data_IF_091758237790
#
_entry.id   IF_091758237790
#
_cell.length_a   1.000
_cell.length_b   1.000
_cell.length_c   1.000
_cell.angle_alpha   90.00
_cell.angle_beta   90.00
_cell.angle_gamma   90.00
#
_symmetry.space_group_name_H-M   'P 1'
#
loop_
_entity.id
_entity.type
_entity.pdbx_description
1 polymer ?
#
# COMPACT_ATOMS: atom_id res chain seq x y z
N UNK A 1 3.92 2.65 -2.51
CA UNK A 1 3.23 4.12 -2.94
C UNK A 1 3.13 5.05 -2.20
N UNK A 2 2.98 6.42 -2.24
CA UNK A 2 3.44 7.32 -1.57
C UNK A 2 2.32 7.36 -0.16
N UNK A 3 2.76 7.87 0.87
CA UNK A 3 1.46 8.43 1.96
C UNK A 3 1.13 7.31 2.50
N UNK A 4 1.56 6.10 2.29
CA UNK A 4 0.95 4.96 2.98
C UNK A 4 1.70 4.08 3.74
N UNK A 5 1.73 3.35 4.74
CA UNK A 5 2.11 2.03 5.19
C UNK A 5 1.08 0.85 5.43
N UNK A 6 1.54 -0.19 5.07
CA UNK A 6 0.53 -1.41 4.55
C UNK A 6 1.02 -2.74 6.10
N UNK A 7 0.56 -3.78 6.41
CA UNK A 7 1.28 -4.36 6.92
C UNK A 7 1.87 -5.20 6.20
N UNK A 8 3.16 -6.16 6.87
CA UNK A 8 4.14 -6.71 6.40
C UNK A 8 3.76 -8.04 6.23
N UNK A 9 4.03 -9.21 4.80
CA UNK A 9 4.29 -10.49 4.50
C UNK A 9 3.94 -10.98 5.34
N UNK A 10 5.76 -10.59 5.95
CA UNK A 10 6.21 -11.82 7.24
C UNK A 10 5.77 -10.92 8.49
N UNK A 11 4.27 -10.58 8.84
CA UNK A 11 4.40 -10.14 9.88
C UNK A 11 5.07 -11.12 11.39
N UNK A 12 4.16 -10.44 12.58
CA UNK A 12 4.50 -10.79 13.86
C UNK A 12 3.37 -11.59 14.13
N UNK A 13 2.57 -11.70 13.32
CA UNK A 13 1.30 -12.22 13.79
C UNK A 13 0.39 -12.92 12.56
N UNK A 14 -0.67 -13.89 12.84
CA UNK A 14 -1.65 -14.67 11.32
C UNK A 14 -2.36 -13.04 11.23
N UNK A 15 -3.19 -12.20 11.69
CA UNK A 15 -3.73 -11.67 11.52
C UNK A 15 -3.21 -10.20 10.39
N UNK A 16 -1.77 -9.62 10.60
CA UNK A 16 -1.00 -8.90 10.02
C UNK A 16 -0.65 -9.40 8.86
N UNK A 17 -0.04 -10.93 8.89
CA UNK A 17 -0.22 -11.17 7.82
C UNK A 17 -0.69 -12.32 6.67
N UNK A 18 -2.35 -12.16 7.27
CA UNK A 18 -3.43 -12.17 6.50
C UNK A 18 -3.63 -10.96 5.75
N UNK A 19 -3.91 -9.90 6.43
CA UNK A 19 -4.36 -8.61 6.22
C UNK A 19 -3.07 -7.98 5.08
N UNK A 20 -1.98 -8.32 5.07
CA UNK A 20 -1.15 -8.30 4.04
C UNK A 20 -1.66 -9.12 2.60
N UNK A 21 -1.33 -9.87 2.75
CA UNK A 21 -2.13 -10.92 1.77
C UNK A 21 -3.36 -10.88 1.23
N UNK A 22 -3.98 -10.17 1.82
CA UNK A 22 -5.26 -9.75 1.02
C UNK A 22 -4.77 -8.34 0.63
N UNK A 23 -3.77 -6.98 1.24
CA UNK A 23 -3.99 -5.86 0.46
C UNK A 23 -3.12 -6.46 -0.88
N UNK A 24 -2.02 -7.22 -0.74
CA UNK A 24 -1.24 -7.56 -1.82
C UNK A 24 -2.14 -8.25 -3.31
N UNK A 25 -3.44 -8.82 -3.14
CA UNK A 25 -3.89 -10.15 -3.83
C UNK A 25 -4.64 -8.36 -4.64
N UNK A 26 -5.18 -7.58 -3.60
CA UNK A 26 -6.04 -6.94 -4.43
C UNK A 26 -5.39 -5.88 -4.73
N UNK A 27 -4.50 -4.83 -4.99
CA UNK A 27 -3.38 -4.79 -5.72
C UNK A 27 -2.40 -5.06 -6.71
N UNK A 28 -2.32 -6.78 -6.77
CA UNK A 28 -2.02 -6.97 -7.57
C UNK A 28 -3.42 -7.63 -8.91
N UNK A 29 -4.17 -7.62 -8.53
CA UNK A 29 -5.86 -7.73 -9.04
C UNK A 29 -5.76 -5.92 -10.03
N UNK A 30 -5.98 -5.36 -9.17
CA UNK A 30 -6.65 -3.62 -9.49
C UNK A 30 -5.79 -3.55 -10.96
N UNK A 31 -4.06 -3.64 -10.67
CA UNK A 31 -2.71 -3.49 -11.49
C UNK A 31 -2.78 -4.03 -12.55
N UNK A 32 -3.15 -5.89 -12.30
CA UNK A 32 -3.16 -6.81 -13.46
C UNK A 32 -4.41 -6.66 -14.54
N UNK A 33 -5.52 -5.52 -14.20
CA UNK A 33 -6.91 -5.55 -15.09
C UNK A 33 -6.52 -4.29 -15.28
N UNK A 34 -5.56 -3.17 -14.89
CA UNK A 34 -5.67 -1.73 -15.41
C UNK A 34 -5.74 -1.66 -17.03
N UNK A 35 -5.84 -1.05 -17.75
CA UNK A 35 -6.06 -0.56 -18.96
C UNK A 35 -4.55 0.64 -19.22
N UNK A 36 -4.42 1.57 -18.07
CA UNK A 36 -3.42 2.69 -17.48
C UNK A 36 -3.31 2.39 -16.50
N UNK A 37 -2.15 3.05 -16.36
CA UNK A 37 -1.55 3.02 -15.22
C UNK A 37 -0.67 4.64 -14.54
N UNK A 38 -1.08 5.32 -14.11
CA UNK A 38 -0.35 6.56 -13.74
C UNK A 38 0.47 6.38 -12.61
N UNK A 39 1.98 6.94 -12.61
CA UNK A 39 2.57 7.19 -11.76
C UNK A 39 2.27 8.97 -11.53
N UNK A 40 2.22 8.90 -10.55
CA UNK A 40 2.11 10.85 -10.23
C UNK A 40 2.85 10.98 -9.08
N UNK A 41 3.38 12.69 -9.04
CA UNK A 41 4.47 12.59 -7.72
C UNK A 41 5.33 12.17 -7.58
N UNK A 42 6.42 11.61 -8.52
CA UNK A 42 7.14 11.04 -8.69
C UNK A 42 8.52 11.34 -7.85
N UNK A 43 8.44 10.78 -6.71
CA UNK A 43 9.94 11.01 -5.70
C UNK A 43 11.15 9.76 -5.91
N UNK A 44 12.16 10.05 -5.41
CA UNK A 44 13.17 9.42 -4.92
C UNK A 44 13.20 8.82 -3.71
N UNK A 45 12.67 7.82 -3.60
CA UNK A 45 12.89 6.98 -2.20
C UNK A 45 14.29 6.70 -1.81
N UNK A 46 14.61 6.35 -0.42
CA UNK A 46 15.63 5.62 0.18
C UNK A 46 15.64 4.11 -0.74
N UNK A 47 17.04 3.89 -0.91
CA UNK A 47 17.49 3.33 -1.52
C UNK A 47 17.21 3.09 -3.59
N UNK A 48 17.41 3.85 -3.50
CA UNK A 48 16.64 4.47 -5.01
C UNK A 48 15.19 3.35 -5.28
N UNK A 49 14.56 3.61 -4.67
CA UNK A 49 13.30 3.41 -5.29
C UNK A 49 12.23 4.05 -5.85
N UNK A 50 11.41 4.10 -6.32
CA UNK A 50 10.44 4.74 -6.88
C UNK A 50 9.16 4.98 -5.73
N UNK A 51 8.84 6.37 -5.33
CA UNK A 51 7.90 6.26 -4.58
C UNK A 51 7.06 7.17 -5.36
N UNK A 52 5.85 7.01 -5.73
CA UNK A 52 4.78 7.90 -6.50
C UNK A 52 3.66 7.20 -5.80
N UNK A 53 2.68 8.38 -5.99
CA UNK A 53 1.17 7.93 -6.00
C UNK A 53 0.70 7.06 -6.96
N UNK A 54 -0.16 6.24 -6.91
CA UNK A 54 0.00 4.89 -8.09
C UNK A 54 -1.85 4.94 -8.16
N UNK A 55 -1.98 5.56 -9.67
CA UNK A 55 -3.47 5.41 -9.78
C UNK A 55 -3.62 4.18 -11.40
N UNK A 56 -4.74 3.51 -11.30
CA UNK A 56 -4.98 2.60 -11.98
C UNK A 56 -6.59 2.40 -12.40
N UNK A 57 -6.89 2.88 -13.94
CA UNK A 57 -8.11 3.50 -14.74
C UNK A 57 -8.64 3.85 -13.95
N UNK A 58 -8.01 5.18 -13.13
CA UNK A 58 -8.19 6.64 -12.51
C UNK A 58 -8.66 6.53 -11.30
N UNK A 59 -8.53 5.23 -10.68
CA UNK A 59 -8.51 4.58 -9.45
C UNK A 59 -7.37 5.05 -8.46
N UNK A 60 -7.48 5.78 -7.05
CA UNK A 60 -5.93 5.92 -6.48
C UNK A 60 -5.78 4.32 -5.32
N UNK A 61 -4.79 3.50 -6.04
CA UNK A 61 -4.44 2.51 -5.30
C UNK A 61 -4.04 3.09 -3.74
N UNK A 62 -3.46 3.70 -3.46
CA UNK A 62 -3.17 4.12 -2.09
C UNK A 62 -4.05 4.48 -1.25
N UNK A 63 -5.60 5.21 -1.53
CA UNK A 63 -6.62 5.76 -0.79
C UNK A 63 -7.59 4.60 -0.86
N UNK A 64 -7.60 4.03 -1.97
CA UNK A 64 -8.62 2.31 -1.75
C UNK A 64 -8.05 1.14 -0.98
N UNK A 65 -6.50 1.47 -0.84
CA UNK A 65 -6.03 0.10 0.51
C UNK A 65 -6.33 0.71 1.48
N UNK A 66 -6.24 2.37 2.21
CA UNK A 66 -6.77 2.77 3.57
C UNK A 66 -8.37 2.78 3.75
N UNK A 67 -9.13 3.32 2.52
CA UNK A 67 -10.67 2.85 3.03
C UNK A 67 -11.05 1.27 3.15
N UNK A 68 -10.44 0.55 2.91
CA UNK A 68 -10.55 -0.78 2.84
C UNK A 68 -9.68 -1.22 4.04
N UNK A 69 -9.10 -0.43 4.96
CA UNK A 69 -8.66 -0.69 6.40
C UNK A 69 -6.88 -1.50 6.66
N UNK A 70 -6.79 -1.99 4.74
CA UNK A 70 -5.78 -2.49 4.47
C UNK A 70 -3.87 -1.77 4.50
N UNK A 71 -4.30 -0.01 4.80
CA UNK A 71 -3.44 0.41 5.28
C UNK A 71 -3.66 1.44 6.08
N UNK A 72 -2.25 2.36 6.55
CA UNK A 72 -2.82 3.32 7.07
C UNK A 72 -1.65 4.78 6.46
N UNK A 73 -2.42 6.26 6.56
CA UNK A 73 -1.83 7.30 6.13
C UNK A 73 -0.34 7.20 6.63
N UNK A 74 0.71 7.31 6.35
CA UNK A 74 2.16 7.67 6.35
C UNK A 74 2.68 8.78 5.81
N UNK A 75 3.46 9.25 7.00
CA UNK A 75 4.16 10.89 6.78
C UNK A 75 6.34 10.53 6.44
N UNK A 76 6.17 9.47 6.55
CA UNK A 76 7.84 8.89 7.06
C UNK A 76 8.20 9.01 7.74
N UNK A 77 7.31 9.27 9.08
CA UNK A 77 8.13 8.89 10.20
C UNK A 77 7.76 7.69 11.10
N UNK A 78 7.33 7.16 12.23
CA UNK A 78 7.03 6.25 12.64
C UNK A 78 6.16 5.52 12.11
N UNK A 79 7.16 3.53 11.44
CA UNK A 79 5.75 2.67 11.28
C UNK A 79 4.59 2.43 12.22
N UNK A 80 3.53 2.33 11.19
CA UNK A 80 2.30 2.18 13.02
C UNK A 80 2.61 -0.02 12.85
N UNK A 81 2.89 0.26 14.41
CA UNK A 81 3.22 -0.95 14.48
C UNK A 81 2.44 -2.31 15.04
N UNK A 82 0.63 -1.70 15.28
CA UNK A 82 -0.21 -2.34 15.52
C UNK A 82 -0.85 -3.52 14.77
N UNK A 83 -0.95 -3.81 14.03
CA UNK A 83 -1.21 -4.57 13.08
C UNK A 83 -1.74 -5.77 13.56
N UNK A 84 -1.31 -6.50 14.94
CA UNK A 84 -1.70 -7.05 15.14
C UNK A 84 -2.71 -7.30 16.39
N UNK A 85 -3.13 -5.64 17.09
CA UNK A 85 -3.79 -5.64 18.12
C UNK A 85 -5.27 -4.57 17.16
N UNK A 86 -4.78 -4.22 16.13
CA UNK A 86 -6.23 -3.82 15.29
C UNK A 86 -6.99 -4.98 15.01
#
# INVERSE_FOLDING_TARGET
>A
IAGIDTPEIKGKCQKETALAMQARNLVRRMLGQARRIDLLDVERGKYFRIVAKVVADGNDIGHTLIDRGMAVAYDGGKKVTGWCAR
#
